data_IF_219812046410
#
_entry.id   IF_219812046410
#
_cell.length_a   1.000
_cell.length_b   1.000
_cell.length_c   1.000
_cell.angle_alpha   90.00
_cell.angle_beta   90.00
_cell.angle_gamma   90.00
#
_symmetry.space_group_name_H-M   'P 1'
#
loop_
_entity.id
_entity.type
_entity.pdbx_description
1 polymer ?
#
# COMPACT_ATOMS: atom_id res chain seq x y z
N UNK A 1 -12.38 30.01 -0.52
CA UNK A 1 -12.39 28.18 -0.86
C UNK A 1 -11.10 28.01 -1.36
N UNK A 2 -10.04 27.06 -0.89
CA UNK A 2 -8.61 26.11 -1.51
C UNK A 2 -8.97 25.02 -2.10
N UNK A 3 -8.68 24.90 -3.51
CA UNK A 3 -8.94 23.44 -3.90
C UNK A 3 -7.78 23.43 -4.61
N UNK A 4 -7.40 21.88 -4.41
CA UNK A 4 -6.05 21.44 -4.43
C UNK A 4 -6.02 20.31 -5.92
N UNK A 5 -5.27 20.19 -6.98
CA UNK A 5 -5.43 19.21 -7.74
C UNK A 5 -3.74 18.95 -8.39
N UNK A 6 -3.36 17.11 -8.76
CA UNK A 6 -2.55 17.21 -9.08
C UNK A 6 -2.84 16.26 -10.62
N UNK A 7 -1.57 16.56 -11.39
CA UNK A 7 -1.79 16.22 -12.98
C UNK A 7 -0.65 15.46 -13.22
N UNK A 8 -0.54 14.30 -13.49
CA UNK A 8 1.44 13.51 -14.01
C UNK A 8 1.11 12.94 -15.22
N UNK A 9 1.62 13.41 -16.23
CA UNK A 9 1.43 12.73 -17.70
C UNK A 9 2.56 12.43 -18.17
N UNK A 10 2.93 11.99 -18.95
CA UNK A 10 4.23 11.54 -19.97
C UNK A 10 4.98 10.05 -19.41
N UNK A 11 5.65 9.79 -20.60
CA UNK A 11 6.23 8.65 -20.23
C UNK A 11 8.05 9.13 -19.91
N UNK A 12 8.26 9.45 -21.35
CA UNK A 12 9.21 9.50 -21.17
C UNK A 12 10.20 10.43 -20.30
N UNK A 13 9.08 11.89 -20.20
CA UNK A 13 9.15 13.25 -19.51
C UNK A 13 8.00 13.13 -18.69
N UNK A 14 7.99 12.90 -17.66
CA UNK A 14 6.99 13.11 -16.45
C UNK A 14 6.57 14.45 -15.93
N UNK A 15 5.49 14.67 -16.85
CA UNK A 15 4.93 16.30 -16.74
C UNK A 15 4.10 16.28 -15.15
N UNK A 16 4.54 16.79 -14.03
CA UNK A 16 4.52 16.50 -12.52
C UNK A 16 3.84 18.02 -12.93
N UNK A 17 2.66 18.34 -12.52
CA UNK A 17 1.84 19.60 -11.96
C UNK A 17 1.02 19.43 -10.89
N UNK A 18 1.40 20.49 -10.41
CA UNK A 18 0.60 20.27 -8.92
C UNK A 18 -0.03 21.89 -8.82
N UNK A 19 -1.21 22.03 -8.56
CA UNK A 19 -2.37 23.63 -8.91
C UNK A 19 -2.94 23.64 -7.32
N UNK A 20 -2.97 25.00 -7.04
CA UNK A 20 -3.76 25.71 -5.99
C UNK A 20 -4.59 26.27 -7.03
N UNK A 21 -6.00 26.30 -6.56
CA UNK A 21 -6.69 27.45 -7.08
C UNK A 21 -7.66 28.02 -6.00
N UNK A 22 -8.52 29.18 -6.46
CA UNK A 22 -9.23 29.82 -5.55
C UNK A 22 -9.54 31.12 -5.34
N UNK A 23 -10.64 32.21 -4.60
CA UNK A 23 -10.82 32.95 -4.83
C UNK A 23 -10.74 33.78 -3.33
N UNK A 24 -10.96 35.26 -3.07
CA UNK A 24 -10.96 35.73 -1.70
C UNK A 24 -9.35 36.07 -1.78
N UNK A 25 -9.41 36.75 -0.04
CA UNK A 25 -7.83 37.16 0.66
C UNK A 25 -7.28 35.98 0.77
N UNK A 26 -7.81 34.57 0.80
CA UNK A 26 -6.66 33.43 1.11
C UNK A 26 -5.86 33.28 0.17
N UNK A 27 -6.58 33.24 -1.22
CA UNK A 27 -5.82 32.73 -2.21
C UNK A 27 -5.00 33.85 -2.53
N UNK A 28 -4.98 35.22 -2.42
CA UNK A 28 -4.53 36.45 -2.48
C UNK A 28 -3.22 36.54 -2.12
N UNK A 29 -3.22 36.56 -1.10
CA UNK A 29 -1.86 36.09 -0.31
C UNK A 29 -0.66 35.26 -0.42
N UNK A 30 -1.41 33.66 -0.78
CA UNK A 30 -0.74 33.23 -1.31
C UNK A 30 -0.16 32.70 -2.57
N UNK A 31 -0.94 33.80 -3.40
CA UNK A 31 -0.66 34.53 -4.34
C UNK A 31 0.79 35.35 -4.57
N UNK A 32 1.09 36.26 -3.73
CA UNK A 32 1.97 37.60 -3.64
C UNK A 32 2.69 36.86 -2.50
N UNK A 33 2.88 35.46 -1.92
CA UNK A 33 3.76 34.95 -1.41
C UNK A 33 4.47 34.66 -2.39
N UNK A 34 3.67 33.32 -3.36
CA UNK A 34 4.20 32.68 -4.38
C UNK A 34 5.60 33.85 -5.32
N UNK A 35 4.84 34.69 -5.73
CA UNK A 35 5.90 35.50 -6.37
C UNK A 35 6.63 36.26 -6.23
N UNK A 36 6.96 36.41 -4.93
CA UNK A 36 8.84 36.66 -3.83
C UNK A 36 9.39 35.31 -4.26
N UNK A 37 8.87 34.47 -4.39
CA UNK A 37 9.91 32.82 -4.29
C UNK A 37 10.86 32.75 -5.01
N UNK A 38 12.24 32.41 -4.98
CA UNK A 38 12.80 31.68 -6.28
C UNK A 38 12.99 30.08 -6.28
N UNK A 39 12.96 29.84 -7.67
CA UNK A 39 13.33 30.46 -8.25
C UNK A 39 12.03 30.87 -8.69
N UNK A 40 12.38 32.31 -9.50
CA UNK A 40 11.29 33.54 -9.55
C UNK A 40 9.89 33.17 -10.76
N UNK A 41 8.57 32.77 -9.97
CA UNK A 41 7.42 32.08 -10.76
C UNK A 41 7.36 33.39 -12.40
N UNK A 42 6.64 32.73 -13.21
CA UNK A 42 6.37 33.51 -14.03
C UNK A 42 4.73 33.13 -14.06
N UNK A 43 4.33 34.83 -14.62
CA UNK A 43 2.44 34.54 -15.35
C UNK A 43 2.45 34.33 -16.21
N UNK A 44 1.42 33.03 -16.47
CA UNK A 44 0.73 32.62 -17.59
C UNK A 44 0.41 32.98 -18.65
N UNK A 45 1.33 33.30 -19.81
CA UNK A 45 0.51 33.96 -21.05
C UNK A 45 0.37 33.11 -22.47
N UNK A 46 -0.05 33.33 -23.25
CA UNK A 46 -0.23 32.59 -24.59
C UNK A 46 1.04 33.15 -25.63
N UNK A 47 1.02 34.38 -25.35
CA UNK A 47 2.59 35.13 -26.09
C UNK A 47 3.01 36.24 -25.21
N UNK A 48 3.92 36.99 -25.57
CA UNK A 48 4.35 38.43 -24.67
C UNK A 48 3.31 39.40 -24.90
N UNK A 49 3.02 39.51 -23.56
CA UNK A 49 1.78 40.85 -23.97
C UNK A 49 0.34 40.01 -23.65
N UNK A 50 0.40 38.81 -23.30
CA UNK A 50 -1.17 38.35 -23.48
C UNK A 50 -1.30 37.40 -22.60
N UNK A 51 -1.38 37.92 -21.24
CA UNK A 51 -1.68 37.38 -20.20
C UNK A 51 -2.93 36.40 -20.15
N UNK A 52 -2.83 35.28 -19.42
CA UNK A 52 -4.41 34.68 -19.51
C UNK A 52 -5.28 35.13 -18.04
N UNK A 53 -6.40 34.58 -18.57
CA UNK A 53 -7.54 34.92 -17.12
C UNK A 53 -8.20 33.50 -16.67
N UNK A 54 -8.44 33.40 -15.45
CA UNK A 54 -7.92 33.64 -14.66
C UNK A 54 -6.77 33.53 -14.37
N UNK A 55 -6.07 34.78 -13.73
CA UNK A 55 -4.61 35.23 -13.24
C UNK A 55 -4.41 33.89 -12.63
N UNK A 56 -2.83 33.69 -13.66
CA UNK A 56 -2.53 31.97 -13.47
C UNK A 56 -0.56 32.59 -13.25
N UNK A 57 0.01 31.96 -12.07
CA UNK A 57 1.25 31.89 -11.90
C UNK A 57 2.29 30.44 -12.28
N UNK A 58 3.05 30.22 -13.09
CA UNK A 58 3.60 28.84 -13.35
C UNK A 58 5.11 29.15 -12.32
N UNK A 59 5.06 28.38 -11.55
CA UNK A 59 6.31 28.38 -10.29
C UNK A 59 6.71 26.95 -10.54
N UNK A 60 8.62 26.94 -10.72
CA UNK A 60 9.01 26.01 -10.81
C UNK A 60 9.39 25.08 -9.45
N UNK A 61 9.55 24.00 -9.71
CA UNK A 61 9.25 23.00 -8.59
C UNK A 61 10.90 23.24 -8.00
N UNK A 62 11.87 22.81 -8.96
CA UNK A 62 12.97 22.79 -8.85
C UNK A 62 14.17 23.91 -9.62
N UNK A 63 15.21 23.97 -8.67
CA UNK A 63 16.17 24.89 -9.08
C UNK A 63 16.76 24.98 -10.43
N UNK A 64 16.42 26.23 -11.05
CA UNK A 64 16.43 26.05 -12.53
C UNK A 64 18.25 26.20 -12.51
N UNK A 65 19.06 25.58 -13.24
CA UNK A 65 20.58 25.73 -13.46
C UNK A 65 21.16 25.76 -14.67
N UNK A 66 20.45 25.72 -15.89
CA UNK A 66 20.75 26.12 -17.16
C UNK A 66 19.46 26.98 -17.50
N UNK A 67 20.19 27.74 -18.54
CA UNK A 67 19.68 28.83 -19.62
C UNK A 67 18.61 27.47 -20.77
N UNK A 68 18.99 26.43 -20.80
CA UNK A 68 18.02 25.65 -21.16
C UNK A 68 16.84 24.91 -20.18
N UNK A 69 16.83 25.04 -19.07
CA UNK A 69 15.49 24.87 -18.52
C UNK A 69 14.57 26.07 -18.08
N UNK A 70 15.58 27.62 -18.02
CA UNK A 70 14.79 28.42 -18.28
C UNK A 70 13.81 28.46 -20.00
N UNK A 71 14.61 28.11 -20.63
CA UNK A 71 13.28 28.22 -22.21
C UNK A 71 12.78 26.85 -21.95
N UNK A 72 12.74 25.96 -21.64
CA UNK A 72 11.55 25.15 -21.10
C UNK A 72 10.05 26.16 -20.38
N UNK A 73 10.89 26.43 -19.36
CA UNK A 73 9.72 27.17 -18.47
C UNK A 73 9.02 28.41 -19.00
N UNK A 74 10.32 28.90 -19.72
CA UNK A 74 9.44 30.50 -20.63
C UNK A 74 8.66 30.23 -21.71
N UNK A 75 8.68 28.88 -22.16
CA UNK A 75 8.46 28.23 -23.27
C UNK A 75 7.36 27.93 -23.62
N UNK A 76 7.40 26.26 -23.88
CA UNK A 76 6.53 25.19 -24.04
C UNK A 76 5.73 24.73 -22.75
N UNK A 77 6.70 25.08 -21.30
CA UNK A 77 5.28 24.69 -20.47
C UNK A 77 4.83 25.66 -20.12
N UNK A 78 4.98 26.99 -19.92
CA UNK A 78 4.26 27.99 -19.60
C UNK A 78 3.25 28.25 -20.54
N UNK A 79 3.82 28.31 -22.10
CA UNK A 79 2.28 28.02 -22.73
C UNK A 79 1.56 27.03 -22.38
N UNK A 80 1.90 25.44 -22.45
CA UNK A 80 0.93 24.76 -22.20
C UNK A 80 0.06 24.67 -20.78
N UNK A 81 0.53 25.24 -20.14
CA UNK A 81 -0.29 25.88 -19.25
C UNK A 81 -1.44 27.17 -19.00
N UNK A 82 -0.98 27.81 -19.59
CA UNK A 82 -1.45 29.29 -20.25
C UNK A 82 -2.80 28.89 -21.45
N UNK A 83 -2.35 27.39 -21.97
CA UNK A 83 -3.00 27.62 -23.14
C UNK A 83 -4.37 26.51 -22.35
N UNK A 84 -3.83 25.62 -21.48
CA UNK A 84 -4.76 25.10 -20.31
C UNK A 84 -5.84 25.53 -19.93
N UNK A 85 -5.50 27.24 -19.07
CA UNK A 85 -6.33 27.31 -17.98
C UNK A 85 -7.55 28.14 -19.21
N UNK A 86 -6.98 28.93 -20.29
CA UNK A 86 -7.57 29.58 -21.63
C UNK A 86 -8.67 29.07 -22.43
N UNK A 87 -8.46 27.01 -22.51
CA UNK A 87 -9.24 26.28 -22.72
C UNK A 87 -10.26 25.70 -21.40
N UNK A 88 -10.13 25.89 -20.66
CA UNK A 88 -11.12 25.71 -19.19
C UNK A 88 -11.97 27.08 -19.74
N UNK A 89 -12.14 27.93 -19.74
CA UNK A 89 -13.14 29.09 -19.70
C UNK A 89 -13.25 29.20 -17.73
N UNK A 90 -12.47 29.43 -17.22
CA UNK A 90 -12.65 29.43 -15.52
C UNK A 90 -13.55 30.60 -15.25
N UNK A 91 -13.72 30.95 -14.16
CA UNK A 91 -14.42 32.11 -13.63
C UNK A 91 -13.16 32.78 -13.70
N UNK A 92 -13.13 33.90 -13.75
CA UNK A 92 -12.60 35.44 -13.90
C UNK A 92 -11.91 35.29 -12.52
N UNK A 93 -12.86 35.47 -11.59
CA UNK A 93 -12.62 35.77 -10.09
C UNK A 93 -11.66 34.60 -9.37
N UNK A 94 -11.13 33.69 -10.08
CA UNK A 94 -9.85 32.27 -9.23
C UNK A 94 -8.60 33.02 -9.89
N UNK A 95 -7.94 32.70 -8.78
CA UNK A 95 -6.27 32.76 -9.47
C UNK A 95 -6.07 31.40 -8.99
N UNK A 96 -4.91 30.95 -9.91
CA UNK A 96 -4.19 29.37 -10.11
C UNK A 96 -2.62 30.18 -9.79
N UNK A 97 -2.00 29.50 -9.07
CA UNK A 97 -0.84 28.82 -8.92
C UNK A 97 -0.44 27.10 -9.32
N UNK A 98 0.37 27.11 -10.42
CA UNK A 98 0.61 25.80 -10.32
C UNK A 98 1.82 25.86 -10.62
N UNK A 99 1.88 24.75 -9.91
CA UNK A 99 4.02 24.11 -9.78
C UNK A 99 4.16 23.10 -10.71
N UNK A 100 5.06 23.53 -11.06
CA UNK A 100 5.65 22.36 -12.52
C UNK A 100 6.96 22.06 -12.08
N UNK A 101 7.45 20.91 -12.44
CA UNK A 101 9.00 20.29 -12.57
C UNK A 101 9.03 20.63 -13.61
N UNK A 102 10.62 20.76 -14.08
CA UNK A 102 11.35 21.83 -15.08
C UNK A 102 12.77 20.27 -15.20
N UNK A 103 12.25 19.73 -16.44
CA UNK A 103 13.30 18.22 -16.48
C UNK A 103 14.63 18.61 -16.99
N UNK A 104 15.77 18.10 -16.44
CA UNK A 104 16.78 18.20 -16.38
C UNK A 104 17.49 17.43 -17.25
N UNK A 105 17.27 17.89 -18.58
CA UNK A 105 17.50 16.44 -19.60
C UNK A 105 18.48 17.52 -20.80
N UNK A 106 19.31 16.96 -21.77
CA UNK A 106 20.21 17.76 -22.67
C UNK A 106 18.95 18.12 -23.96
N UNK A 107 19.14 19.29 -24.45
CA UNK A 107 18.15 19.66 -25.05
C UNK A 107 18.06 18.56 -26.86
N UNK A 108 18.96 18.07 -27.06
CA UNK A 108 18.79 17.30 -28.09
C UNK A 108 17.75 16.07 -28.40
N UNK A 109 17.26 15.48 -27.45
CA UNK A 109 16.90 14.83 -27.41
C UNK A 109 15.00 14.89 -27.00
N UNK A 110 15.00 16.58 -26.93
CA UNK A 110 13.44 17.27 -26.18
C UNK A 110 12.88 18.12 -27.30
N UNK A 111 11.67 17.21 -27.60
CA UNK A 111 10.82 17.75 -28.47
C UNK A 111 10.16 18.74 -27.51
N UNK A 112 9.94 20.01 -28.38
CA UNK A 112 9.17 21.36 -27.86
C UNK A 112 7.55 20.46 -27.94
N UNK A 113 7.21 20.45 -28.62
CA UNK A 113 5.18 19.99 -29.22
C UNK A 113 5.54 18.99 -28.25
N UNK A 114 6.39 17.99 -27.50
CA UNK A 114 5.54 17.23 -26.88
C UNK A 114 5.59 17.39 -25.18
N UNK A 115 6.69 18.38 -25.02
CA UNK A 115 6.47 19.23 -23.90
C UNK A 115 5.58 20.11 -23.39
N UNK A 116 4.98 20.80 -24.55
CA UNK A 116 3.32 21.73 -24.39
C UNK A 116 2.21 20.43 -24.40
N UNK A 117 2.36 19.51 -25.16
CA UNK A 117 1.13 18.21 -24.69
C UNK A 117 1.04 17.74 -23.45
N UNK A 118 2.09 17.50 -23.22
CA UNK A 118 2.29 16.84 -21.66
C UNK A 118 2.01 17.88 -20.58
N UNK A 119 2.49 19.07 -20.71
CA UNK A 119 2.10 20.15 -19.59
C UNK A 119 0.70 20.56 -19.79
N UNK A 120 0.43 21.11 -21.25
CA UNK A 120 -0.98 21.24 -21.01
C UNK A 120 -2.02 20.22 -20.63
N UNK A 121 -1.91 18.69 -20.91
CA UNK A 121 -2.86 17.94 -20.53
C UNK A 121 -2.39 17.72 -19.15
N UNK A 122 -1.54 17.83 -18.34
CA UNK A 122 -1.39 17.36 -17.36
C UNK A 122 -1.76 18.73 -16.15
N UNK A 123 -2.05 19.81 -16.79
CA UNK A 123 -2.11 21.44 -16.52
C UNK A 123 -3.95 21.14 -16.37
N UNK A 124 -4.84 20.84 -17.70
CA UNK A 124 -5.97 20.71 -17.67
C UNK A 124 -6.53 19.47 -16.13
N UNK A 125 -5.31 18.03 -16.47
CA UNK A 125 -6.36 17.46 -15.74
C UNK A 125 -6.16 17.95 -14.13
N UNK A 126 -5.13 18.34 -13.96
CA UNK A 126 -4.77 19.28 -12.20
C UNK A 126 -6.21 20.20 -12.19
N UNK A 127 -6.38 20.50 -12.86
CA UNK A 127 -7.94 21.63 -12.83
C UNK A 127 -8.60 21.37 -12.67
N UNK A 128 -9.07 20.04 -13.53
CA UNK A 128 -10.45 19.17 -13.44
C UNK A 128 -11.15 18.77 -12.20
N UNK A 129 -9.56 18.07 -11.51
CA UNK A 129 -9.22 17.31 -10.29
C UNK A 129 -9.53 18.04 -9.49
N UNK A 130 -8.95 19.29 -9.23
CA UNK A 130 -9.33 19.91 -8.14
C UNK A 130 -10.60 20.79 -8.51
N UNK A 131 -11.28 21.56 -9.16
CA UNK A 131 -13.09 21.66 -9.22
C UNK A 131 -13.57 20.34 -9.06
N UNK A 132 -13.73 18.96 -9.15
CA UNK A 132 -14.05 17.96 -8.66
C UNK A 132 -13.80 17.12 -7.35
N UNK A 133 -12.95 17.61 -7.03
CA UNK A 133 -12.54 17.33 -5.40
C UNK A 133 -12.59 16.32 -5.29
N UNK A 134 -11.32 15.44 -6.55
CA UNK A 134 -10.96 14.22 -7.11
C UNK A 134 -9.38 13.84 -6.48
N UNK A 135 -8.74 12.79 -6.17
CA UNK A 135 -10.12 11.68 -5.83
C UNK A 135 -10.48 11.97 -4.00
N UNK A 136 -11.76 11.55 -4.35
CA UNK A 136 -12.43 11.04 -3.15
C UNK A 136 -12.05 10.36 -1.96
N UNK A 137 -12.09 10.66 -0.28
CA UNK A 137 -11.61 9.89 0.33
C UNK A 137 -11.86 8.41 0.17
N UNK A 138 -12.93 7.63 -0.10
CA UNK A 138 -13.89 6.76 -0.53
C UNK A 138 -12.96 5.99 -1.31
N UNK A 139 -12.45 6.78 -2.31
CA UNK A 139 -11.37 6.20 -3.40
C UNK A 139 -10.07 5.73 -3.19
N UNK A 140 -9.53 7.11 -2.22
CA UNK A 140 -8.19 6.43 -1.49
C UNK A 140 -8.17 5.47 -0.51
N UNK A 141 -9.29 5.28 0.22
CA UNK A 141 -9.49 4.03 1.35
C UNK A 141 -9.81 2.54 0.24
N UNK A 142 -10.06 2.49 -0.90
CA UNK A 142 -10.03 1.05 -1.82
C UNK A 142 -8.77 0.70 -2.36
N UNK A 143 -8.16 1.94 -2.32
CA UNK A 143 -7.35 1.60 -3.60
C UNK A 143 -5.74 1.80 -2.71
N UNK A 144 -5.44 2.63 -1.69
CA UNK A 144 -4.27 1.80 -0.54
C UNK A 144 -3.86 0.88 -0.77
N UNK A 145 -4.19 0.35 -0.60
CA UNK A 145 -3.60 -1.04 -0.87
C UNK A 145 -3.27 -2.00 -2.18
N UNK A 146 -3.81 -1.28 -3.14
CA UNK A 146 -3.58 -1.58 -4.24
C UNK A 146 -2.53 -1.11 -5.66
N UNK A 147 -2.47 0.20 -5.05
CA UNK A 147 -1.33 1.33 -5.04
C UNK A 147 0.29 0.69 -5.22
N UNK A 148 0.55 0.63 -6.05
CA UNK A 148 1.95 0.82 -6.13
C UNK A 148 2.66 2.17 -7.03
N UNK A 149 3.70 2.62 -5.83
CA UNK A 149 4.67 4.03 -6.02
C UNK A 149 5.09 3.70 -7.44
N UNK A 150 5.30 4.43 -8.21
CA UNK A 150 6.13 3.94 -9.28
C UNK A 150 7.80 3.68 -8.90
N UNK A 151 8.12 4.18 -7.87
CA UNK A 151 9.57 4.49 -7.46
C UNK A 151 10.00 3.32 -6.23
N UNK A 152 8.77 3.27 -5.88
CA UNK A 152 8.50 1.91 -4.50
C UNK A 152 8.85 -0.03 -5.14
N UNK A 153 8.21 0.53 -6.47
CA UNK A 153 8.35 -1.05 -6.77
C UNK A 153 7.50 -2.12 -6.24
N UNK A 154 7.09 -2.32 -4.77
CA UNK A 154 6.48 -3.12 -3.93
C UNK A 154 4.93 -2.72 -3.78
N UNK A 155 3.99 -3.49 -3.18
CA UNK A 155 3.13 -3.12 -2.48
C UNK A 155 3.14 -3.33 -1.05
N UNK A 156 2.23 -2.37 -0.55
CA UNK A 156 2.03 -2.50 1.54
C UNK A 156 0.70 -3.95 1.13
N UNK A 157 1.05 -4.96 1.11
CA UNK A 157 0.18 -6.06 0.99
C UNK A 157 -0.76 -5.69 2.50
N UNK A 158 -2.30 -5.73 2.84
CA UNK A 158 -2.89 -6.35 3.75
C UNK A 158 -3.91 -7.48 3.59
N UNK A 159 -4.05 -7.76 4.66
CA UNK A 159 -4.96 -8.98 5.18
C UNK A 159 -6.76 -8.62 5.02
N UNK A 160 -6.54 -7.97 3.92
CA UNK A 160 -8.19 -7.48 3.08
C UNK A 160 -9.07 -8.06 2.74
N UNK A 161 -8.58 -9.05 1.81
CA UNK A 161 -9.15 -10.06 0.66
C UNK A 161 -9.39 -12.04 1.11
N UNK A 162 -9.59 -12.25 2.20
CA UNK A 162 -9.79 -13.61 2.91
C UNK A 162 -10.74 -14.20 2.05
N UNK A 163 -10.13 -15.99 1.73
CA UNK A 163 -9.75 -16.02 2.39
C UNK A 163 -7.71 -16.92 1.80
N UNK A 164 -6.67 -16.60 3.21
CA UNK A 164 -5.35 -16.66 2.68
C UNK A 164 -4.88 -18.29 3.07
N UNK A 165 -3.68 -18.50 1.86
CA UNK A 165 -2.84 -19.61 2.50
C UNK A 165 -1.72 -18.86 3.20
N UNK A 166 -1.63 -19.21 4.96
CA UNK A 166 -0.34 -19.30 5.28
C UNK A 166 0.77 -19.97 5.27
N UNK A 167 1.95 -20.23 4.36
CA UNK A 167 2.81 -21.24 4.43
C UNK A 167 3.64 -21.16 6.01
N UNK A 168 4.06 -22.60 6.42
CA UNK A 168 4.26 -22.08 7.78
C UNK A 168 5.79 -23.03 6.95
N UNK A 169 6.86 -22.14 7.40
CA UNK A 169 8.30 -22.20 7.10
C UNK A 169 8.72 -23.48 8.14
N UNK A 170 8.53 -24.03 8.42
CA UNK A 170 9.17 -24.97 9.87
C UNK A 170 10.41 -25.74 9.40
N UNK A 171 10.89 -25.83 8.71
CA UNK A 171 12.34 -26.29 7.92
C UNK A 171 13.70 -25.56 8.50
N UNK A 172 14.63 -26.49 9.06
CA UNK A 172 15.57 -25.37 9.92
C UNK A 172 17.03 -25.13 8.61
N UNK A 173 16.44 -25.57 7.36
CA UNK A 173 17.60 -25.10 6.29
C UNK A 173 16.93 -23.80 5.72
N UNK A 174 17.96 -23.13 5.26
CA UNK A 174 18.11 -21.78 4.19
C UNK A 174 17.69 -22.29 2.58
N UNK A 175 18.57 -23.14 2.47
CA UNK A 175 18.47 -24.35 1.31
C UNK A 175 16.67 -24.32 1.13
N UNK A 176 16.22 -25.23 2.27
CA UNK A 176 14.93 -25.41 1.92
C UNK A 176 13.45 -24.61 1.69
N UNK A 177 14.19 -23.34 2.58
CA UNK A 177 13.56 -21.91 2.72
C UNK A 177 13.53 -21.69 1.27
N UNK A 178 14.60 -21.19 0.22
CA UNK A 178 15.08 -20.45 -1.01
C UNK A 178 13.75 -21.38 -1.81
N UNK A 179 14.78 -22.68 -1.91
CA UNK A 179 13.73 -23.64 -2.86
C UNK A 179 12.12 -23.59 -2.84
N UNK A 180 12.08 -23.60 -1.46
CA UNK A 180 10.63 -23.84 -1.55
C UNK A 180 9.93 -21.84 -1.81
N UNK A 181 10.63 -21.09 -1.49
CA UNK A 181 10.23 -19.41 -1.94
C UNK A 181 10.15 -19.37 -3.61
N UNK A 182 10.94 -19.94 -4.18
CA UNK A 182 11.64 -19.61 -5.52
C UNK A 182 10.43 -20.28 -6.61
N UNK A 183 9.62 -21.47 -5.62
CA UNK A 183 8.53 -22.19 -6.31
C UNK A 183 7.00 -21.69 -6.54
N UNK A 184 7.08 -20.77 -5.81
CA UNK A 184 5.78 -20.06 -5.10
C UNK A 184 5.18 -19.55 -6.52
N UNK A 185 3.98 -19.74 -6.85
CA UNK A 185 3.13 -18.80 -7.88
C UNK A 185 2.94 -17.25 -7.64
N UNK A 186 3.10 -16.23 -8.12
CA UNK A 186 2.78 -14.94 -7.86
C UNK A 186 1.26 -14.88 -7.22
N UNK A 187 1.32 -14.64 -5.78
CA UNK A 187 -0.22 -14.51 -5.70
C UNK A 187 -0.42 -13.83 -4.37
N UNK A 188 -1.66 -12.68 -4.15
CA UNK A 188 -1.22 -11.94 -3.25
C UNK A 188 -2.43 -12.73 -1.74
N UNK A 189 -2.95 -14.08 -2.37
CA UNK A 189 -3.28 -15.07 -1.14
C UNK A 189 -2.34 -15.59 -0.39
N UNK A 190 -1.00 -15.58 -0.64
CA UNK A 190 -0.21 -16.44 0.18
C UNK A 190 0.31 -15.28 0.96
N UNK A 191 0.95 -15.89 2.29
CA UNK A 191 1.48 -15.58 3.38
C UNK A 191 1.98 -15.96 3.82
N UNK A 192 3.79 -15.73 3.55
CA UNK A 192 4.72 -16.91 4.51
C UNK A 192 5.18 -16.61 5.69
N UNK A 193 4.94 -17.43 6.47
CA UNK A 193 5.68 -17.61 8.12
C UNK A 193 7.30 -17.70 8.65
N UNK A 194 7.80 -16.62 8.86
CA UNK A 194 9.19 -17.80 9.22
C UNK A 194 8.63 -17.86 10.49
N UNK A 195 8.41 -19.76 10.51
CA UNK A 195 8.04 -20.39 11.98
C UNK A 195 9.27 -20.93 12.89
N UNK A 196 8.78 -20.91 14.24
CA UNK A 196 9.37 -20.77 15.26
C UNK A 196 10.46 -21.47 15.04
N UNK A 197 10.90 -22.74 14.30
CA UNK A 197 11.94 -23.59 14.32
C UNK A 197 13.19 -22.65 13.57
N UNK A 198 13.02 -22.20 12.30
CA UNK A 198 13.42 -21.23 11.42
C UNK A 198 14.13 -20.02 12.69
N UNK A 199 13.42 -18.85 12.87
CA UNK A 199 13.58 -18.15 13.81
C UNK A 199 14.66 -18.61 15.03
N UNK A 200 14.46 -19.40 15.56
CA UNK A 200 15.17 -20.34 16.40
C UNK A 200 16.06 -20.62 16.42
N UNK A 201 16.59 -20.84 14.87
CA UNK A 201 17.93 -21.40 14.12
C UNK A 201 18.88 -20.16 13.99
N UNK A 202 17.78 -19.21 13.16
CA UNK A 202 19.04 -18.02 12.66
C UNK A 202 18.89 -16.87 13.16
N UNK A 203 17.94 -16.42 14.64
CA UNK A 203 17.42 -15.40 14.50
C UNK A 203 16.39 -14.59 14.32
N UNK A 204 15.91 -13.18 14.34
CA UNK A 204 14.91 -12.98 13.53
C UNK A 204 15.06 -12.36 12.38
N UNK A 205 16.39 -12.17 11.68
CA UNK A 205 17.00 -11.66 10.83
C UNK A 205 16.82 -12.57 9.88
N UNK A 206 16.37 -13.62 10.10
CA UNK A 206 15.85 -14.63 8.68
C UNK A 206 14.67 -14.33 8.09
N UNK A 207 13.79 -13.31 8.86
CA UNK A 207 12.80 -12.52 7.85
C UNK A 207 13.38 -11.70 6.98
N UNK A 208 14.48 -11.23 6.67
CA UNK A 208 15.22 -10.07 5.66
C UNK A 208 15.74 -11.04 4.97
N UNK A 209 16.29 -12.21 5.42
CA UNK A 209 16.58 -13.39 4.03
C UNK A 209 15.42 -13.58 3.04
N UNK A 210 14.25 -13.91 3.90
CA UNK A 210 12.72 -14.35 3.37
C UNK A 210 12.57 -12.96 2.41
N UNK A 211 12.39 -11.74 2.52
CA UNK A 211 12.31 -10.77 2.48
C UNK A 211 12.91 -10.38 0.94
N UNK A 212 14.41 -10.45 0.66
CA UNK A 212 14.93 -10.54 -0.30
C UNK A 212 14.45 -11.16 -1.39
N UNK A 213 13.88 -12.13 -1.45
CA UNK A 213 13.32 -13.49 -2.55
C UNK A 213 11.80 -13.38 -2.27
N UNK A 214 10.88 -12.74 -1.34
CA UNK A 214 9.46 -12.87 -1.09
C UNK A 214 9.83 -11.17 -1.09
N UNK A 215 7.85 -11.07 -2.17
CA UNK A 215 7.80 -9.83 -2.32
C UNK A 215 6.22 -9.82 -1.62
N UNK A 216 6.08 -10.62 -0.67
CA UNK A 216 4.88 -10.38 -0.54
C UNK A 216 4.49 -10.63 1.72
N UNK A 217 3.32 -10.95 2.17
CA UNK A 217 2.98 -10.37 3.47
C UNK A 217 3.78 -11.87 3.91
N UNK A 218 4.79 -10.95 5.01
CA UNK A 218 5.37 -12.32 6.04
C UNK A 218 4.92 -11.92 7.47
N UNK A 219 4.64 -13.31 8.29
CA UNK A 219 4.38 -13.20 9.35
C UNK A 219 5.82 -13.74 10.51
N UNK A 220 6.02 -13.05 11.41
CA UNK A 220 7.52 -13.98 12.03
C UNK A 220 6.61 -14.78 13.55
N UNK A 221 6.67 -16.03 13.27
CA UNK A 221 5.91 -16.78 14.82
C UNK A 221 6.96 -16.87 15.59
N UNK A 222 6.98 -15.68 16.09
CA UNK A 222 7.90 -15.73 17.34
C UNK A 222 7.31 -16.84 18.51
N UNK A 223 6.28 -16.58 18.86
CA UNK A 223 5.24 -17.11 19.83
C UNK A 223 5.56 -15.86 20.97
N UNK A 224 5.59 -14.62 20.91
CA UNK A 224 6.12 -14.24 21.96
C UNK A 224 5.52 -14.65 23.51
N UNK A 225 6.47 -14.90 23.70
CA UNK A 225 5.85 -15.09 25.82
C UNK A 225 6.34 -14.22 26.92
N UNK A 226 7.28 -13.54 26.63
CA UNK A 226 7.58 -12.70 27.04
C UNK A 226 8.34 -10.88 26.50
N UNK A 227 8.01 -9.79 27.27
CA UNK A 227 8.97 -8.70 26.58
C UNK A 227 8.25 -8.41 25.25
N UNK A 228 6.69 -7.88 25.24
CA UNK A 228 5.74 -8.44 23.98
C UNK A 228 5.85 -6.70 23.07
N UNK A 229 7.10 -5.85 23.64
CA UNK A 229 7.32 -4.73 22.82
C UNK A 229 8.80 -4.74 22.31
N UNK A 230 9.36 -5.58 23.20
CA UNK A 230 11.00 -5.58 22.35
C UNK A 230 10.90 -6.63 21.55
N UNK A 231 9.96 -7.83 21.23
CA UNK A 231 10.22 -8.62 20.21
C UNK A 231 9.09 -7.98 19.17
N UNK A 232 8.36 -7.43 19.06
CA UNK A 232 7.32 -7.03 18.20
C UNK A 232 7.93 -5.73 17.03
N UNK A 233 9.13 -5.14 18.38
CA UNK A 233 9.97 -4.39 17.74
C UNK A 233 11.35 -4.97 16.83
N UNK A 234 11.81 -6.03 17.12
CA UNK A 234 12.97 -6.98 16.69
C UNK A 234 12.08 -7.29 15.15
N UNK A 235 10.62 -7.60 15.22
CA UNK A 235 10.53 -8.48 13.69
C UNK A 235 9.98 -7.34 13.03
N UNK A 236 9.46 -6.12 13.53
CA UNK A 236 9.40 -4.81 12.64
C UNK A 236 10.92 -4.20 12.17
N UNK A 237 11.41 -4.16 12.84
CA UNK A 237 13.41 -4.00 12.50
C UNK A 237 13.68 -4.89 11.15
N UNK A 238 13.22 -6.15 11.16
CA UNK A 238 13.86 -7.18 10.34
C UNK A 238 12.38 -7.24 9.40
N UNK A 239 11.78 -6.20 9.20
CA UNK A 239 10.68 -5.97 8.18
C UNK A 239 9.67 -7.35 7.58
N UNK A 240 9.28 -7.58 9.00
CA UNK A 240 7.75 -8.64 9.12
C UNK A 240 6.82 -7.57 9.09
N UNK A 241 5.79 -7.93 8.34
CA UNK A 241 4.32 -7.43 8.54
C UNK A 241 3.50 -7.42 9.13
N UNK A 242 3.54 -8.58 10.26
CA UNK A 242 3.12 -9.64 11.07
C UNK A 242 4.17 -10.15 12.61
N UNK A 243 3.76 -10.32 13.82
CA UNK A 243 3.98 -11.40 15.04
C UNK A 243 2.96 -11.60 15.39
N UNK A 244 4.11 -13.55 15.43
CA UNK A 244 2.87 -14.07 16.64
C UNK A 244 3.13 -14.00 18.00
N UNK A 245 2.24 -12.99 18.62
CA UNK A 245 1.93 -13.26 20.64
C UNK A 245 1.97 -14.97 21.12
N UNK A 246 1.98 -15.07 21.74
CA UNK A 246 0.89 -16.29 22.89
C UNK A 246 0.00 -16.03 23.51
N UNK A 247 -0.54 -16.72 23.49
CA UNK A 247 -2.41 -16.91 24.02
C UNK A 247 -2.15 -17.40 25.54
N UNK A 248 -0.93 -17.86 25.42
CA UNK A 248 -0.53 -18.25 27.32
C UNK A 248 0.33 -17.46 27.73
N UNK A 249 0.72 -16.11 27.22
CA UNK A 249 1.66 -15.47 27.84
C UNK A 249 0.79 -14.07 28.64
N UNK A 250 1.80 -13.84 30.02
CA UNK A 250 0.56 -12.75 31.08
C UNK A 250 0.20 -11.70 30.00
N UNK A 251 -0.73 -11.70 30.50
CA UNK A 251 -2.02 -10.45 29.90
C UNK A 251 -1.38 -9.25 29.36
N UNK A 252 -0.67 -8.63 30.07
CA UNK A 252 0.43 -7.75 30.22
C UNK A 252 1.28 -7.62 28.93
N UNK A 253 2.35 -8.48 28.61
CA UNK A 253 2.98 -9.13 27.73
C UNK A 253 2.08 -9.02 26.20
N UNK A 254 0.54 -9.33 26.30
CA UNK A 254 -0.08 -9.60 25.23
C UNK A 254 -0.23 -8.28 24.75
N UNK A 255 -0.78 -7.48 26.07
CA UNK A 255 -1.32 -5.94 25.41
C UNK A 255 -0.29 -4.70 24.92
N UNK A 256 0.80 -5.08 26.25
CA UNK A 256 1.90 -4.60 25.31
C UNK A 256 2.80 -4.62 23.89
N UNK A 257 2.25 -6.05 23.85
CA UNK A 257 2.52 -6.54 22.25
C UNK A 257 1.71 -5.91 21.30
N UNK A 258 0.70 -6.19 21.37
CA UNK A 258 -0.69 -5.72 20.15
C UNK A 258 -0.08 -4.37 20.50
N UNK A 259 -0.22 -3.31 21.27
CA UNK A 259 0.21 -1.96 21.44
C UNK A 259 1.50 -1.53 20.35
N UNK A 260 2.10 -2.25 20.34
CA UNK A 260 3.63 -2.14 19.78
C UNK A 260 3.37 -2.60 18.47
N UNK A 261 2.71 -3.58 17.96
CA UNK A 261 2.36 -3.51 16.69
C UNK A 261 1.41 -2.48 16.04
N UNK A 262 0.25 -1.49 16.72
CA UNK A 262 -0.79 -0.21 16.33
C UNK A 262 0.57 0.68 16.23
N UNK A 263 1.81 0.81 17.21
CA UNK A 263 2.59 1.87 16.89
C UNK A 263 3.45 1.43 15.62
N UNK A 264 4.00 0.78 14.92
CA UNK A 264 4.93 0.24 14.07
C UNK A 264 4.02 -0.14 12.80
N UNK A 265 2.71 -0.27 12.69
CA UNK A 265 1.73 -0.56 11.39
C UNK A 265 1.32 -1.95 11.20
N UNK A 266 2.08 -2.92 12.74
CA UNK A 266 2.44 -4.27 11.92
C UNK A 266 1.03 -4.85 12.63
N UNK A 267 0.55 -6.14 11.83
CA UNK A 267 -0.83 -7.33 12.17
C UNK A 267 -0.25 -8.03 13.45
N UNK A 268 -1.04 -7.98 14.16
CA UNK A 268 -0.74 -8.65 15.83
C UNK A 268 -1.99 -10.01 15.26
N UNK A 269 -1.32 -11.38 15.63
CA UNK A 269 -1.41 -12.77 15.96
C UNK A 269 -1.10 -12.91 17.45
N UNK A 270 -2.53 -13.54 17.71
CA UNK A 270 -3.18 -14.43 18.60
C UNK A 270 -2.87 -15.86 18.58
N UNK A 271 -1.71 -16.26 18.96
CA UNK A 271 -1.91 -17.92 18.51
C UNK A 271 -2.17 -18.07 20.00
N UNK A 272 -3.39 -19.60 19.70
CA UNK A 272 -4.31 -19.97 20.96
C UNK A 272 -3.81 -21.64 21.34
N UNK A 273 -2.06 -21.76 20.50
CA UNK A 273 -2.27 -22.78 21.11
C UNK A 273 -2.22 -23.08 23.16
N UNK A 274 -3.15 -24.33 23.20
CA UNK A 274 -2.66 -24.49 24.84
C UNK A 274 -4.00 -24.20 25.65
N UNK A 275 -4.32 -22.56 24.84
CA UNK A 275 -5.56 -22.09 25.44
C UNK A 275 -6.67 -22.80 25.68
N UNK A 276 -7.42 -22.81 26.70
CA UNK A 276 -8.51 -23.25 27.28
C UNK A 276 -9.86 -22.73 26.41
N UNK A 277 -9.88 -21.68 26.24
CA UNK A 277 -10.81 -20.98 25.60
C UNK A 277 -10.34 -19.22 25.17
N UNK A 278 -10.09 -20.19 23.81
CA UNK A 278 -9.55 -18.41 22.83
C UNK A 278 -10.44 -17.32 22.61
N UNK A 279 -11.71 -17.62 22.49
CA UNK A 279 -12.57 -16.80 22.33
C UNK A 279 -12.75 -15.83 23.44
N UNK A 280 -12.72 -16.59 24.58
CA UNK A 280 -12.97 -15.86 25.92
C UNK A 280 -11.75 -14.98 26.23
N UNK A 281 -10.57 -15.88 26.03
CA UNK A 281 -9.30 -15.02 26.23
C UNK A 281 -9.32 -13.23 24.92
N UNK A 282 -10.09 -13.48 23.62
CA UNK A 282 -10.20 -12.73 22.95
C UNK A 282 -10.88 -11.49 23.49
N UNK A 283 -12.31 -11.66 23.79
CA UNK A 283 -13.31 -10.81 24.44
C UNK A 283 -12.46 -10.27 25.87
N UNK A 284 -11.93 -10.85 26.46
CA UNK A 284 -11.08 -10.17 27.51
C UNK A 284 -10.25 -9.08 27.53
N UNK A 285 -9.83 -8.85 26.23
CA UNK A 285 -8.26 -8.46 25.89
C UNK A 285 -8.85 -6.70 25.84
N UNK A 286 -8.46 -5.47 26.37
CA UNK A 286 -8.71 -4.01 25.98
C UNK A 286 -8.32 -3.93 25.09
N UNK A 287 -7.02 -4.28 24.28
CA UNK A 287 -6.31 -4.05 23.06
C UNK A 287 -6.90 -5.63 22.37
N UNK A 288 -7.67 -5.42 21.21
CA UNK A 288 -7.92 -6.61 20.01
C UNK A 288 -6.81 -7.09 19.63
N UNK A 289 -5.98 -8.70 19.57
CA UNK A 289 -5.57 -8.22 17.90
C UNK A 289 -6.58 -8.64 16.58
N UNK A 290 -5.38 -8.48 15.59
CA UNK A 290 -6.19 -8.30 14.70
C UNK A 290 -6.11 -10.10 13.76
N UNK A 291 -5.58 -10.67 14.47
CA UNK A 291 -5.82 -12.69 13.67
C UNK A 291 -5.85 -13.01 15.48
N UNK A 292 -6.88 -13.69 15.28
CA UNK A 292 -7.36 -14.89 16.29
C UNK A 292 -6.52 -16.29 15.57
N UNK A 293 -5.91 -16.79 16.19
CA UNK A 293 -5.06 -18.26 15.66
C UNK A 293 -5.55 -19.27 16.74
N UNK A 294 -6.74 -20.14 15.75
CA UNK A 294 -6.75 -21.27 16.31
C UNK A 294 -5.50 -22.37 15.92
N UNK A 295 -5.13 -22.67 17.34
CA UNK A 295 -3.82 -23.18 16.44
C UNK A 295 -3.77 -24.69 17.78
N UNK A 296 -3.84 -25.96 16.69
CA UNK A 296 -3.86 -27.28 17.53
C UNK A 296 -2.37 -27.77 17.51
N UNK A 297 -2.04 -28.57 18.72
CA UNK A 297 -0.76 -28.80 18.71
C UNK A 297 -1.24 -30.59 17.64
N UNK A 298 0.32 -30.69 17.09
CA UNK A 298 -0.05 -31.51 16.29
C UNK A 298 -0.54 -33.10 16.44
N UNK A 299 -0.11 -33.10 18.03
CA UNK A 299 -0.56 -34.38 18.42
C UNK A 299 -1.51 -35.04 19.15
N UNK A 300 -2.51 -34.04 19.64
CA UNK A 300 -3.77 -34.07 19.36
C UNK A 300 -4.89 -33.89 18.27
N UNK A 301 -4.74 -35.39 18.26
CA UNK A 301 -6.19 -36.06 17.17
C UNK A 301 -7.47 -35.78 17.25
N UNK A 302 -8.00 -35.59 16.85
CA UNK A 302 -9.57 -35.55 16.93
C UNK A 302 -10.74 -33.89 17.03
N UNK A 303 -11.47 -33.41 16.15
CA UNK A 303 -12.41 -32.64 15.87
C UNK A 303 -11.73 -30.98 15.59
N UNK A 304 -12.39 -30.74 14.16
CA UNK A 304 -11.50 -29.16 14.07
C UNK A 304 -12.39 -28.26 14.88
N UNK A 305 -12.21 -27.73 15.96
CA UNK A 305 -13.03 -26.41 16.37
C UNK A 305 -14.10 -26.32 15.56
N UNK A 306 -15.38 -25.87 15.43
CA UNK A 306 -15.95 -25.75 14.52
C UNK A 306 -17.13 -24.73 15.82
N UNK A 307 -16.57 -23.57 15.76
CA UNK A 307 -17.31 -22.59 15.97
C UNK A 307 -17.04 -21.10 15.10
N UNK A 308 -17.87 -21.05 14.42
CA UNK A 308 -18.11 -19.42 13.88
C UNK A 308 -18.21 -18.76 15.31
N UNK A 309 -17.04 -17.83 14.80
CA UNK A 309 -16.94 -16.73 16.01
C UNK A 309 -18.68 -15.55 15.45
N UNK A 310 -19.54 -15.94 16.47
CA UNK A 310 -20.64 -15.08 16.81
C UNK A 310 -19.96 -14.11 17.60
N UNK A 311 -19.67 -13.74 16.86
CA UNK A 311 -19.25 -11.62 17.40
C UNK A 311 -20.48 -10.96 18.15
N UNK A 312 -20.18 -9.84 18.77
CA UNK A 312 -20.75 -8.66 19.60
C UNK A 312 -21.30 -7.93 17.91
N UNK A 313 -22.71 -7.60 18.25
CA UNK A 313 -23.62 -7.08 17.07
C UNK A 313 -23.17 -5.53 17.07
N UNK A 314 -22.20 -5.30 15.73
CA UNK A 314 -21.60 -4.07 15.42
C UNK A 314 -20.24 -4.17 15.93
N UNK A 315 -19.37 -4.85 16.09
CA UNK A 315 -17.85 -4.97 16.15
C UNK A 315 -17.30 -5.74 14.84
N UNK A 316 -16.14 -4.95 14.43
CA UNK A 316 -15.24 -6.04 13.32
C UNK A 316 -14.84 -7.06 13.83
N UNK A 317 -15.13 -8.29 13.94
CA UNK A 317 -14.30 -9.54 14.75
C UNK A 317 -12.75 -9.79 14.23
N UNK A 318 -12.37 -10.35 14.57
CA UNK A 318 -11.02 -10.82 14.47
C UNK A 318 -10.62 -11.32 13.24
N UNK A 319 -9.63 -11.18 12.23
CA UNK A 319 -9.44 -12.51 11.08
C UNK A 319 -9.26 -13.67 11.70
N UNK A 320 -9.92 -15.03 11.78
CA UNK A 320 -9.68 -16.10 12.19
C UNK A 320 -8.57 -17.13 11.27
N UNK A 321 -7.59 -17.75 12.13
CA UNK A 321 -6.73 -18.29 11.56
C UNK A 321 -6.96 -20.32 11.77
N UNK A 322 -6.35 -20.86 11.07
CA UNK A 322 -6.69 -22.03 11.67
C UNK A 322 -4.89 -22.47 11.15
N UNK A 323 -4.66 -23.41 12.26
CA UNK A 323 -3.33 -23.99 12.04
C UNK A 323 -3.27 -25.53 13.00
N UNK A 324 -2.27 -26.51 12.26
CA UNK A 324 -2.35 -27.58 12.88
C UNK A 324 -2.97 -28.70 12.17
N UNK A 325 -2.38 -29.57 11.05
CA UNK A 325 -3.29 -30.80 10.72
C UNK A 325 -3.85 -30.74 9.54
N UNK A 326 -3.85 -29.49 8.82
CA UNK A 326 -4.22 -28.64 8.06
C UNK A 326 -3.93 -29.61 6.69
N UNK A 327 -5.02 -30.51 5.62
CA UNK A 327 -4.58 -31.21 4.57
C UNK A 327 -5.36 -30.52 3.47
N UNK A 328 -4.57 -31.43 2.19
CA UNK A 328 -5.40 -30.21 0.95
C UNK A 328 -7.09 -30.66 0.64
N UNK A 329 -7.41 -32.19 1.16
CA UNK A 329 -8.78 -32.15 0.79
C UNK A 329 -10.03 -31.22 1.98
N UNK A 330 -9.01 -30.69 2.91
CA UNK A 330 -9.15 -29.72 4.14
C UNK A 330 -9.92 -28.88 3.50
N UNK A 331 -9.43 -28.61 2.86
CA UNK A 331 -9.63 -26.63 2.27
C UNK A 331 -10.38 -26.14 1.69
N UNK A 332 -11.51 -26.52 1.52
CA UNK A 332 -12.83 -26.60 0.93
C UNK A 332 -13.95 -26.39 2.06
N UNK A 333 -13.59 -26.88 3.17
CA UNK A 333 -14.51 -27.06 4.15
C UNK A 333 -13.77 -25.71 4.81
N UNK A 334 -12.18 -25.66 5.12
CA UNK A 334 -12.01 -24.84 5.93
C UNK A 334 -12.34 -23.07 5.18
N UNK A 335 -11.38 -23.03 3.98
CA UNK A 335 -12.24 -21.36 3.39
C UNK A 335 -13.30 -20.96 3.25
N UNK A 336 -14.47 -21.56 3.76
CA UNK A 336 -15.35 -20.86 4.24
C UNK A 336 -15.70 -20.58 5.74
N UNK A 337 -14.84 -21.03 6.37
CA UNK A 337 -14.79 -20.57 7.83
C UNK A 337 -13.86 -19.65 8.64
N UNK A 338 -12.46 -20.24 8.08
CA UNK A 338 -11.93 -19.22 8.40
C UNK A 338 -11.03 -18.27 6.87
N UNK A 339 -10.88 -16.96 7.54
CA UNK A 339 -9.34 -16.37 6.97
C UNK A 339 -8.65 -16.66 6.24
N UNK A 340 -7.68 -17.14 7.41
CA UNK A 340 -6.38 -17.77 7.05
C UNK A 340 -6.22 -19.23 7.56
N UNK A 341 -5.59 -19.81 6.32
CA UNK A 341 -5.37 -21.25 6.62
C UNK A 341 -3.73 -21.65 6.58
N UNK A 342 -3.42 -21.91 7.73
CA UNK A 342 -1.60 -22.04 7.76
C UNK A 342 -1.33 -24.16 7.44
N UNK A 343 -0.41 -24.11 6.61
CA UNK A 343 -0.32 -25.22 6.40
C UNK A 343 1.77 -25.15 6.15
N UNK A 344 1.98 -25.76 6.75
CA UNK A 344 3.64 -26.09 7.24
C UNK A 344 3.99 -27.78 6.53
N UNK A 345 4.00 -28.46 6.96
CA UNK A 345 4.47 -29.87 6.27
C UNK A 345 4.07 -30.20 4.66
N UNK A 346 2.46 -29.82 4.75
CA UNK A 346 2.45 -30.50 3.74
C UNK A 346 2.78 -30.30 2.14
N UNK A 347 3.16 -28.68 2.80
CA UNK A 347 4.16 -27.91 1.61
C UNK A 347 5.26 -28.22 1.53
N UNK A 348 6.06 -27.92 2.48
CA UNK A 348 7.60 -27.77 2.89
C UNK A 348 8.16 -29.54 2.82
N UNK A 349 7.61 -30.58 2.64
CA UNK A 349 8.05 -31.70 2.98
C UNK A 349 7.24 -32.36 0.73
N UNK A 350 6.39 -31.73 0.19
CA UNK A 350 6.03 -32.06 -1.01
C UNK A 350 7.52 -32.55 -1.75
N UNK A 351 7.11 -32.95 -2.89
CA UNK A 351 8.19 -33.24 -3.86
C UNK A 351 8.06 -31.97 -5.07
N UNK A 352 6.80 -31.19 -5.13
CA UNK A 352 6.75 -30.14 -5.79
C UNK A 352 6.13 -29.13 -4.90
N UNK A 353 6.72 -27.95 -3.84
CA UNK A 353 5.80 -27.69 -3.32
C UNK A 353 4.91 -26.01 -3.83
N UNK A 354 5.34 -25.59 -4.95
CA UNK A 354 4.96 -25.21 -5.93
C UNK A 354 3.53 -25.43 -6.41
N UNK A 355 3.51 -26.50 -7.21
CA UNK A 355 2.46 -27.62 -7.51
C UNK A 355 1.12 -27.39 -6.28
N UNK A 356 1.68 -27.89 -4.89
CA UNK A 356 0.78 -27.98 -3.94
C UNK A 356 0.50 -26.25 -3.54
N UNK A 357 1.18 -25.40 -3.72
CA UNK A 357 0.32 -24.08 -3.48
C UNK A 357 -0.60 -23.71 -4.74
N UNK A 358 -0.59 -23.85 -5.90
CA UNK A 358 -1.37 -24.01 -6.40
C UNK A 358 -2.75 -24.72 -6.70
N UNK A 359 -2.43 -26.05 -6.14
CA UNK A 359 -3.48 -26.34 -6.23
C UNK A 359 -4.58 -26.10 -4.68
N UNK A 360 -4.14 -25.38 -3.81
CA UNK A 360 -4.41 -24.41 -2.66
C UNK A 360 -4.89 -23.24 -3.20
N UNK A 361 -4.27 -22.80 -3.67
CA UNK A 361 -4.68 -21.55 -4.18
C UNK A 361 -5.83 -21.12 -5.44
N UNK A 362 -6.24 -22.61 -6.08
CA UNK A 362 -7.41 -22.30 -7.31
C UNK A 362 -8.32 -22.78 -6.62
N UNK A 363 -8.52 -23.14 -4.77
CA UNK A 363 -9.88 -23.57 -4.64
C UNK A 363 -10.09 -22.06 -3.61
N UNK A 364 -9.31 -21.15 -3.25
CA UNK A 364 -9.08 -19.89 -2.28
C UNK A 364 -9.99 -18.69 -3.54
N UNK A 365 -9.81 -18.96 -4.48
CA UNK A 365 -10.54 -17.84 -5.33
C UNK A 365 -9.34 -17.13 -5.96
N UNK A 366 -9.57 -15.87 -6.89
CA UNK A 366 -8.95 -15.17 -7.31
C UNK A 366 -8.27 -14.13 -6.50
N UNK A 367 -7.03 -13.80 -7.22
CA UNK A 367 -6.28 -12.66 -6.42
C UNK A 367 -6.53 -11.22 -6.68
N UNK A 368 -6.39 -10.31 -5.82
CA UNK A 368 -7.04 -8.43 -6.05
C UNK A 368 -6.71 -8.73 -7.86
N UNK A 369 -7.65 -8.13 -8.41
CA UNK A 369 -7.34 -7.59 -9.81
C UNK A 369 -6.93 -6.45 -9.55
N UNK A 370 -5.58 -6.17 -9.93
CA UNK A 370 -4.62 -5.01 -9.60
C UNK A 370 -4.56 -4.17 -11.58
N UNK A 371 -5.43 -4.48 -12.07
CA UNK A 371 -5.91 -3.69 -13.28
C UNK A 371 -5.76 -2.30 -12.92
N UNK A 372 -4.71 -1.12 -12.91
CA UNK A 372 -5.26 -0.23 -12.12
C UNK A 372 -6.06 0.39 -13.21
N UNK A 373 -7.66 1.28 -12.57
CA UNK A 373 -8.39 2.23 -12.72
C UNK A 373 -7.67 3.34 -13.62
N UNK A 374 -6.26 3.08 -14.49
CA UNK A 374 -6.16 4.33 -15.41
C UNK A 374 -6.95 5.03 -16.03
N UNK A 375 -7.62 6.48 -15.13
CA UNK A 375 -8.11 7.33 -16.09
C UNK A 375 -9.77 6.86 -16.25
N UNK A 376 -9.68 5.51 -16.77
CA UNK A 376 -11.26 5.01 -16.98
C UNK A 376 -12.54 5.20 -15.79
N UNK A 377 -12.00 5.48 -14.33
CA UNK A 377 -12.99 5.80 -13.74
C UNK A 377 -12.83 6.94 -13.02
N UNK A 378 -12.91 8.08 -13.76
CA UNK A 378 -13.37 9.45 -13.45
C UNK A 378 -14.96 9.09 -14.45
N UNK A 379 -15.39 8.90 -13.25
CA UNK A 379 -16.91 8.86 -14.32
C UNK A 379 -17.35 10.48 -15.01
N UNK A 380 -17.45 9.74 -16.19
CA UNK A 380 -17.85 10.72 -17.20
C UNK A 380 -19.22 10.74 -17.32
N UNK A 381 -20.00 11.62 -16.48
CA UNK A 381 -21.23 11.86 -16.34
C UNK A 381 -21.52 12.31 -17.75
N UNK A 382 -22.02 11.02 -18.53
CA UNK A 382 -22.58 11.27 -20.11
C UNK A 382 -23.92 11.80 -19.55
N UNK A 383 -23.84 13.43 -19.41
CA UNK A 383 -25.41 13.77 -19.43
C UNK A 383 -26.18 13.23 -20.74
#
# INVERSE_FOLDING_TARGET
MLKFGEGVLGRDIVALVNLVLGKGEKIDSVFTNALTRVPTPVVANLRDNLIVKPLTLVVPRNTLTSDIQCNFLHGPIQYGVAKAVADLDLPEDLKLIVTVAVPDVPYTNLNKRKLFQYYYGATRLAINRALNDYPSKEKIKEEKYRAIHPLVGFRDIRLERPPYLQLALDVPSMENVEYVLESLPPSDKIVVEAGTPLIKRYGVEVVERIREIYDGFIVADLKTLDTGRVEVRMAFESTANAVVLSGTAPRETILKGIHECERCGMISYLDTINVKDPFGLYNSLELKPDVLLLHRAIDEEGKVPMREYRGVKGEKGPLLGIAGGVTLEKIEELKNRYHIIVVGRGITKAKDPGWVVRAILNKLGEDIDYRLPLEEDEDVSLK
#
